data_IF_465567563190
#
_entry.id   IF_465567563190
#
_cell.length_a   1.000
_cell.length_b   1.000
_cell.length_c   1.000
_cell.angle_alpha   90.00
_cell.angle_beta   90.00
_cell.angle_gamma   90.00
#
_symmetry.space_group_name_H-M   'P 1'
#
loop_
_entity.id
_entity.type
_entity.pdbx_description
1 polymer ?
#
# COMPACT_ATOMS: atom_id res chain seq x y z
N UNK A 1 37.00 -1.18 -47.10
CA UNK A 1 37.07 -1.74 -45.35
C UNK A 1 36.74 -1.23 -44.33
N UNK A 2 36.08 -2.58 -43.48
CA UNK A 2 36.10 -2.07 -42.11
C UNK A 2 35.32 -0.78 -41.73
N UNK A 3 34.26 -0.87 -41.20
CA UNK A 3 34.18 -0.48 -39.22
C UNK A 3 32.64 -0.97 -38.89
N UNK A 4 31.74 -2.18 -38.17
CA UNK A 4 31.02 -2.69 -38.22
C UNK A 4 29.98 -1.42 -36.61
N UNK A 5 28.81 -1.05 -36.98
CA UNK A 5 28.27 -0.15 -36.16
C UNK A 5 27.44 -1.58 -35.21
N UNK A 6 28.10 -2.35 -34.15
CA UNK A 6 27.50 -3.23 -33.14
C UNK A 6 27.28 -2.75 -32.13
N UNK A 7 25.65 -2.11 -32.60
CA UNK A 7 24.56 -1.06 -31.78
C UNK A 7 24.61 -2.82 -30.21
N UNK A 8 25.07 -2.49 -28.76
CA UNK A 8 24.90 -3.68 -28.22
C UNK A 8 23.64 -3.41 -28.09
N UNK A 9 22.91 -4.69 -27.74
CA UNK A 9 21.75 -5.93 -27.58
C UNK A 9 21.92 -5.51 -25.81
N UNK A 10 21.15 -4.46 -25.40
CA UNK A 10 21.40 -4.60 -24.02
C UNK A 10 19.55 -4.76 -23.69
N UNK A 11 19.19 -6.09 -23.70
CA UNK A 11 17.77 -6.57 -23.45
C UNK A 11 17.31 -7.76 -23.34
N UNK A 12 16.87 -7.82 -22.21
CA UNK A 12 16.74 -9.53 -21.55
C UNK A 12 16.08 -9.60 -19.78
N UNK A 13 17.17 -9.62 -18.85
CA UNK A 13 16.73 -9.07 -18.10
C UNK A 13 16.42 -8.13 -17.34
N UNK A 14 16.74 -7.37 -17.35
CA UNK A 14 16.28 -5.60 -16.90
C UNK A 14 15.06 -5.29 -17.38
N UNK A 15 14.07 -5.98 -18.31
CA UNK A 15 13.34 -5.81 -18.89
C UNK A 15 11.99 -6.51 -18.03
N UNK A 16 12.01 -7.68 -17.63
CA UNK A 16 11.74 -8.19 -16.22
C UNK A 16 11.57 -7.60 -15.37
N UNK A 17 12.42 -7.49 -14.90
CA UNK A 17 12.86 -6.63 -13.21
C UNK A 17 12.48 -5.11 -13.22
N UNK A 18 12.19 -4.79 -14.16
CA UNK A 18 11.53 -3.52 -14.49
C UNK A 18 10.04 -3.40 -14.36
N UNK A 19 9.55 -4.77 -15.33
CA UNK A 19 8.25 -4.75 -14.73
C UNK A 19 6.81 -5.09 -13.57
N UNK A 20 8.53 -6.30 -12.76
CA UNK A 20 8.14 -6.55 -11.49
C UNK A 20 8.05 -5.44 -10.21
N UNK A 21 9.16 -4.18 -10.81
CA UNK A 21 9.51 -2.77 -9.93
C UNK A 21 7.82 -2.25 -10.13
N UNK A 22 7.77 -1.96 -11.41
CA UNK A 22 6.49 -1.42 -11.92
C UNK A 22 5.50 -1.57 -10.90
N UNK A 23 4.88 -2.93 -11.13
CA UNK A 23 3.79 -3.77 -10.78
C UNK A 23 3.82 -3.33 -9.00
N UNK A 24 4.72 -3.16 -8.48
CA UNK A 24 5.20 -2.94 -6.87
C UNK A 24 4.98 -1.66 -6.41
N UNK A 25 5.13 -0.69 -7.32
CA UNK A 25 5.24 0.91 -6.97
C UNK A 25 3.47 1.14 -7.01
N UNK A 26 2.97 0.92 -8.14
CA UNK A 26 1.54 0.44 -8.56
C UNK A 26 1.08 0.24 -7.08
N UNK A 27 1.00 -1.29 -6.93
CA UNK A 27 0.62 -1.88 -5.45
C UNK A 27 0.61 -1.04 -4.62
N UNK A 28 1.60 -0.45 -4.02
CA UNK A 28 2.16 0.32 -3.08
C UNK A 28 1.02 1.36 -3.10
N UNK A 29 1.30 2.55 -4.22
CA UNK A 29 0.44 3.90 -4.67
C UNK A 29 -1.17 3.15 -4.23
N UNK A 30 -1.60 2.32 -5.03
CA UNK A 30 -3.19 1.70 -4.63
C UNK A 30 -3.57 1.36 -3.26
N UNK A 31 -2.08 0.80 -2.41
CA UNK A 31 -2.63 0.55 -1.12
C UNK A 31 -2.91 1.87 -0.22
N UNK A 32 -1.54 2.89 -0.64
CA UNK A 32 -2.01 4.80 0.55
C UNK A 32 -2.92 4.90 -0.09
N UNK A 33 -3.30 4.78 -1.29
CA UNK A 33 -4.60 5.38 -1.75
C UNK A 33 -6.32 5.21 -0.71
N UNK A 34 -5.81 3.89 -0.35
CA UNK A 34 -7.05 2.85 0.52
C UNK A 34 -6.74 3.06 2.03
N UNK A 35 -5.14 3.90 2.29
CA UNK A 35 -5.00 3.86 3.34
C UNK A 35 -5.83 5.29 4.10
N UNK A 36 -5.67 5.18 5.38
CA UNK A 36 -6.26 6.25 6.61
C UNK A 36 -5.33 6.43 7.80
N UNK A 37 -5.43 7.49 8.20
CA UNK A 37 -4.30 7.86 9.21
C UNK A 37 -5.36 7.28 10.83
N UNK A 38 -5.04 6.85 11.18
CA UNK A 38 -5.78 6.01 12.88
C UNK A 38 -6.26 7.84 13.54
N UNK A 39 -5.28 8.73 13.58
CA UNK A 39 -5.35 9.87 14.17
C UNK A 39 -7.11 10.54 13.25
N UNK A 40 -6.82 10.72 11.92
CA UNK A 40 -8.23 11.14 11.57
C UNK A 40 -9.46 10.12 11.56
N UNK A 41 -8.82 9.22 11.48
CA UNK A 41 -10.30 8.03 11.89
C UNK A 41 -10.77 8.29 13.28
N UNK A 42 -9.73 8.51 14.36
CA UNK A 42 -10.48 8.71 15.81
C UNK A 42 -10.57 9.99 15.78
N UNK A 43 -10.22 11.22 15.21
CA UNK A 43 -10.94 12.41 15.46
C UNK A 43 -10.42 12.84 17.06
N UNK A 44 -9.25 12.32 17.60
CA UNK A 44 -9.23 12.85 18.61
C UNK A 44 -9.91 12.46 20.00
N UNK A 45 -11.10 11.20 19.76
CA UNK A 45 -11.48 10.19 20.65
C UNK A 45 -10.55 9.00 20.56
N UNK A 46 -10.75 8.15 21.69
CA UNK A 46 -10.18 7.14 22.01
C UNK A 46 -10.70 6.15 21.47
N UNK A 47 -11.87 5.99 20.31
CA UNK A 47 -13.03 5.34 20.27
C UNK A 47 -13.43 5.78 19.09
N UNK A 48 -13.99 5.25 17.96
CA UNK A 48 -15.42 5.39 17.21
C UNK A 48 -16.05 3.89 17.00
N UNK A 49 -17.50 4.23 16.93
CA UNK A 49 -18.49 3.78 15.93
C UNK A 49 -18.56 3.05 14.79
N UNK A 50 -18.39 1.70 14.38
CA UNK A 50 -18.38 1.42 12.94
C UNK A 50 -19.77 0.88 12.79
N UNK A 51 -20.79 0.88 11.90
CA UNK A 51 -21.75 0.38 11.67
C UNK A 51 -21.37 -0.54 10.30
N UNK A 52 -21.73 -1.69 9.99
CA UNK A 52 -20.99 -2.82 9.43
C UNK A 52 -21.95 -3.89 9.39
N UNK A 53 -22.68 -4.30 8.04
CA UNK A 53 -23.44 -5.64 7.98
C UNK A 53 -24.52 -5.41 9.01
N UNK A 54 -25.18 -4.32 9.23
CA UNK A 54 -26.15 -4.78 10.65
C UNK A 54 -25.80 -4.72 11.98
N UNK A 55 -24.32 -4.51 12.29
CA UNK A 55 -23.96 -4.51 13.37
C UNK A 55 -23.11 -3.67 13.79
N UNK A 56 -22.98 -2.96 15.14
CA UNK A 56 -21.96 -1.84 15.47
C UNK A 56 -20.78 -2.49 15.59
N UNK A 57 -19.97 -1.80 15.17
CA UNK A 57 -18.30 -2.64 16.31
C UNK A 57 -17.93 -1.09 16.62
N UNK A 58 -16.99 -1.41 17.30
CA UNK A 58 -16.10 -0.29 17.79
C UNK A 58 -14.76 -1.07 17.43
N UNK A 59 -13.69 0.44 16.80
CA UNK A 59 -12.36 0.05 16.92
C UNK A 59 -11.97 1.19 17.58
N UNK A 60 -10.57 0.90 18.49
CA UNK A 60 -10.24 1.83 19.59
C UNK A 60 -8.68 1.73 19.68
N UNK A 61 -7.81 2.70 20.15
CA UNK A 61 -6.71 2.80 20.72
C UNK A 61 -6.38 2.33 22.24
N UNK A 62 -5.35 1.01 22.24
CA UNK A 62 -5.40 0.40 22.84
C UNK A 62 -4.08 1.68 24.03
N UNK A 63 -3.88 0.81 25.48
CA UNK A 63 -2.88 1.71 26.32
C UNK A 63 -1.30 1.15 25.70
N UNK A 64 -1.06 0.21 24.78
CA UNK A 64 0.18 -0.21 24.22
C UNK A 64 0.27 0.47 22.75
N UNK A 65 -0.80 1.27 22.46
CA UNK A 65 -0.81 2.10 21.40
C UNK A 65 -1.28 1.01 19.72
N UNK A 66 -1.84 0.06 20.45
CA UNK A 66 -2.41 -1.06 19.01
C UNK A 66 -4.00 -0.54 19.01
N UNK A 67 -4.36 -0.49 17.65
CA UNK A 67 -5.79 -0.42 17.89
C UNK A 67 -6.49 -1.89 17.83
N UNK A 68 -7.52 -1.75 18.35
CA UNK A 68 -8.20 -3.04 18.60
C UNK A 68 -9.75 -2.78 17.89
N UNK A 69 -10.42 -4.18 16.74
CA UNK A 69 -11.54 -4.10 16.70
C UNK A 69 -12.39 -4.80 17.46
N UNK A 70 -13.68 -4.13 18.33
CA UNK A 70 -14.54 -5.69 18.46
C UNK A 70 -15.56 -5.41 18.13
N UNK A 71 -16.75 -6.36 18.19
CA UNK A 71 -17.87 -6.13 17.75
C UNK A 71 -18.55 -5.67 18.99
#
# INVERSE_FOLDING_TARGET
>A
MYAATHSLMSTGAGAAMQRFQASGLAHRAAVDALSVDSNELLRGHKAVEIKHNGSTYRLQTTKLGKLILTK
#
